data_IF_320217833617
#
_entry.id   IF_320217833617
#
_cell.length_a   1.000
_cell.length_b   1.000
_cell.length_c   1.000
_cell.angle_alpha   90.00
_cell.angle_beta   90.00
_cell.angle_gamma   90.00
#
_symmetry.space_group_name_H-M   'P 1'
#
loop_
_entity.id
_entity.type
_entity.pdbx_description
1 polymer ?
#
# COMPACT_ATOMS: atom_id res chain seq x y z
N UNK A 1 13.39 -5.19 0.21
CA UNK A 1 14.37 -4.84 -0.86
C UNK A 1 14.72 -3.39 0.02
N UNK A 2 16.06 -3.14 0.20
CA UNK A 2 16.80 -2.15 1.06
C UNK A 2 16.42 -1.20 0.07
N UNK A 3 16.04 -0.76 -0.76
CA UNK A 3 16.19 0.61 -1.90
C UNK A 3 14.41 0.05 -2.24
N UNK A 4 13.84 0.83 -2.45
CA UNK A 4 12.32 1.02 -2.71
C UNK A 4 12.05 0.38 -4.80
N UNK A 5 12.84 -0.08 -5.29
CA UNK A 5 12.67 -0.52 -6.54
C UNK A 5 11.20 -1.20 -6.90
N UNK A 6 10.61 -1.98 -5.81
CA UNK A 6 9.38 -2.68 -6.52
C UNK A 6 8.39 -2.97 -5.24
N UNK A 7 7.59 -3.30 -4.68
CA UNK A 7 6.23 -3.26 -4.12
C UNK A 7 5.58 -4.70 -4.48
N UNK A 8 5.60 -5.80 -3.54
CA UNK A 8 4.67 -6.45 -4.01
C UNK A 8 3.70 -6.70 -2.76
N UNK A 9 1.79 -6.99 -2.63
CA UNK A 9 0.74 -7.06 -2.16
C UNK A 9 1.11 -8.48 -1.96
N UNK A 10 1.03 -8.99 -0.20
CA UNK A 10 0.78 -10.35 -0.15
C UNK A 10 -0.84 -10.65 -0.03
N UNK A 11 -2.02 -9.89 -0.64
CA UNK A 11 -2.81 -9.81 -0.21
C UNK A 11 -3.70 -10.73 -1.75
N UNK A 12 -3.04 -9.69 -2.77
CA UNK A 12 -3.91 -9.61 -3.89
C UNK A 12 -2.35 -10.24 -4.64
N UNK A 13 -1.35 -10.42 -4.31
CA UNK A 13 -0.50 -11.02 -5.27
C UNK A 13 0.46 -9.58 -6.66
N UNK A 14 -0.71 -8.25 -5.96
CA UNK A 14 0.14 -7.25 -7.06
C UNK A 14 1.35 -6.85 -6.94
N UNK A 15 2.20 -7.21 -8.08
CA UNK A 15 3.65 -6.62 -8.24
C UNK A 15 3.71 -5.32 -9.05
N UNK A 16 4.72 -4.14 -8.36
CA UNK A 16 4.50 -3.48 -8.72
C UNK A 16 6.62 -2.71 -9.01
N UNK A 17 6.37 -2.30 -9.69
CA UNK A 17 8.17 -1.74 -10.06
C UNK A 17 8.39 0.00 -9.95
N UNK A 18 9.38 0.27 -9.63
CA UNK A 18 9.71 1.70 -9.45
C UNK A 18 8.56 2.65 -8.58
N UNK A 19 9.24 3.84 -8.07
CA UNK A 19 9.14 4.73 -7.78
C UNK A 19 7.53 5.32 -7.42
N UNK A 20 7.07 5.39 -8.67
CA UNK A 20 5.88 6.33 -9.20
C UNK A 20 4.48 5.06 -9.27
N UNK A 21 4.78 3.79 -9.88
CA UNK A 21 3.45 2.77 -9.45
C UNK A 21 3.33 2.49 -8.09
N UNK A 22 4.70 2.80 -7.56
CA UNK A 22 4.79 2.29 -5.81
C UNK A 22 3.53 3.35 -5.10
N UNK A 23 4.03 5.18 -5.46
CA UNK A 23 3.10 6.07 -5.05
C UNK A 23 1.82 5.90 -5.28
N UNK A 24 1.58 5.60 -6.25
CA UNK A 24 0.21 5.33 -7.49
C UNK A 24 -0.94 4.03 -6.64
N UNK A 25 -0.07 2.84 -6.76
CA UNK A 25 -0.50 1.95 -6.32
C UNK A 25 -0.99 1.38 -4.65
N UNK A 26 0.31 1.77 -3.95
CA UNK A 26 0.65 1.32 -2.19
C UNK A 26 0.89 2.29 -1.58
N UNK A 27 1.21 3.89 -2.23
CA UNK A 27 1.79 5.17 -1.34
C UNK A 27 3.09 4.76 -0.34
N UNK A 28 3.54 5.71 -0.48
CA UNK A 28 4.74 6.03 0.52
C UNK A 28 4.06 6.77 1.93
N UNK A 29 4.42 5.79 3.07
CA UNK A 29 4.73 6.37 4.49
C UNK A 29 6.01 7.53 4.60
N UNK A 30 5.27 8.54 5.12
CA UNK A 30 6.92 9.31 6.18
C UNK A 30 7.14 8.90 6.96
N UNK A 31 8.31 8.04 7.17
CA UNK A 31 9.15 8.01 8.88
C UNK A 31 9.08 8.96 9.84
N UNK A 32 9.15 9.90 9.61
CA UNK A 32 10.31 10.91 10.12
C UNK A 32 11.37 10.89 10.08
N UNK A 33 12.36 11.24 9.08
CA UNK A 33 13.66 11.66 9.12
C UNK A 33 13.70 11.70 7.55
N UNK A 34 12.83 12.23 6.59
CA UNK A 34 13.15 12.41 5.30
C UNK A 34 12.84 11.12 4.20
N UNK A 35 12.70 10.03 5.11
CA UNK A 35 12.59 8.53 4.37
C UNK A 35 11.05 7.74 4.38
N UNK A 36 10.91 8.11 2.94
CA UNK A 36 9.55 7.26 2.69
C UNK A 36 9.96 6.14 2.48
N UNK A 37 8.89 5.24 3.02
CA UNK A 37 8.64 3.82 2.96
C UNK A 37 7.70 3.20 2.29
N UNK A 38 7.48 2.34 1.29
CA UNK A 38 6.83 1.87 0.53
C UNK A 38 5.66 0.95 1.34
N UNK A 39 4.24 1.21 1.26
CA UNK A 39 3.67 0.45 2.28
C UNK A 39 3.68 -0.90 1.71
N UNK A 40 3.25 -1.78 2.46
CA UNK A 40 3.28 -3.40 2.34
C UNK A 40 2.29 -4.14 1.41
N UNK A 41 0.90 -3.39 1.28
CA UNK A 41 -0.64 -3.64 0.81
C UNK A 41 -1.12 -2.28 -0.22
N UNK A 42 -0.98 -2.96 -1.07
CA UNK A 42 -1.59 -1.93 -2.66
C UNK A 42 -3.28 -1.48 -1.52
N UNK A 43 -3.16 -0.25 -2.19
CA UNK A 43 -4.27 0.58 -2.16
C UNK A 43 -6.06 -0.27 -1.91
N UNK A 44 -5.94 -0.71 -3.19
CA UNK A 44 -7.22 -1.60 -3.05
C UNK A 44 -7.22 -2.19 -2.22
N UNK A 45 -6.29 -3.36 -1.63
CA UNK A 45 -6.47 -4.18 -0.16
C UNK A 45 -6.56 -3.26 1.42
N UNK A 46 -6.10 -2.29 1.22
CA UNK A 46 -5.51 -1.05 2.40
C UNK A 46 -7.85 -0.79 2.36
N UNK A 47 -7.70 -0.07 1.72
CA UNK A 47 -9.88 0.19 1.15
C UNK A 47 -9.97 -1.40 1.32
N UNK A 48 -10.34 -2.18 0.92
CA UNK A 48 -11.06 -3.21 1.02
C UNK A 48 -11.47 -3.97 2.39
N UNK A 49 -10.01 -4.14 3.16
CA UNK A 49 -10.26 -4.01 4.72
C UNK A 49 -10.98 -2.84 5.35
N UNK A 50 -11.36 -1.97 5.06
CA UNK A 50 -12.30 -0.99 5.52
C UNK A 50 -13.43 -1.28 5.52
N UNK A 51 -13.89 -2.05 4.28
CA UNK A 51 -15.22 -2.01 4.08
C UNK A 51 -16.30 -3.25 4.54
N UNK A 52 -15.83 -3.84 5.46
CA UNK A 52 -16.13 -4.68 6.68
C UNK A 52 -17.19 -4.18 7.83
N UNK A 53 -17.08 -2.47 8.16
CA UNK A 53 -17.71 -2.07 9.40
C UNK A 53 -18.83 -1.06 8.77
N UNK A 54 -19.68 -1.32 7.73
CA UNK A 54 -20.51 -0.26 7.42
C UNK A 54 -21.47 -0.27 6.83
N UNK A 55 -22.18 -1.48 6.76
CA UNK A 55 -23.52 -2.08 6.85
C UNK A 55 -24.22 -2.90 8.03
N UNK A 56 -24.92 -2.35 8.47
CA UNK A 56 -25.73 -2.52 9.37
C UNK A 56 -26.32 -1.51 10.68
N UNK A 57 -26.95 0.05 9.95
CA UNK A 57 -27.11 0.50 11.05
C UNK A 57 -28.72 0.27 10.40
N UNK A 58 -29.73 -0.83 11.15
CA UNK A 58 -31.14 -0.90 11.56
C UNK A 58 -32.12 -0.10 11.75
#
# INVERSE_FOLDING_TARGET
MPYGDYAKCPNCGKVVYGEAEIEEEFGFRNMGTGKTIPQSWCRDCRSQGLRDTGEDDN
#
